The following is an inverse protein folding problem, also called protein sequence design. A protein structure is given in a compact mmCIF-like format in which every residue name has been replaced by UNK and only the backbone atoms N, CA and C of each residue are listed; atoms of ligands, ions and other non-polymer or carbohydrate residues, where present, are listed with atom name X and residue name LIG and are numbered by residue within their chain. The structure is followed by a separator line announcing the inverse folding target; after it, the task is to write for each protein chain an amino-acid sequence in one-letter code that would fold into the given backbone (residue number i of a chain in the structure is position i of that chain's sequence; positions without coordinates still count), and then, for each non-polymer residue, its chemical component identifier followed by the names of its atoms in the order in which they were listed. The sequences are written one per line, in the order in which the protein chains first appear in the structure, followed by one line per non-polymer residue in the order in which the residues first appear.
data_IF_131928102014
#
_entry.id   IF_131928102014
#
_cell.length_a   1.000
_cell.length_b   1.000
_cell.length_c   1.000
_cell.angle_alpha   90.00
_cell.angle_beta   90.00
_cell.angle_gamma   90.00
#
_symmetry.space_group_name_H-M   'P 1'
#
loop_
_entity.id
_entity.type
_entity.pdbx_description
1 polymer ?
#
# COMPACT_ATOMS: atom_id res chain seq x y z
N UNK A 1 -19.94 -0.92 0.21
CA UNK A 1 -18.29 -1.08 -0.48
C UNK A 1 -17.62 -2.25 0.40
N UNK A 2 -17.14 -3.64 0.12
CA UNK A 2 -16.97 -4.83 1.00
C UNK A 2 -15.75 -5.04 0.90
N UNK A 3 -15.00 -4.81 0.00
CA UNK A 3 -13.39 -4.89 -0.27
C UNK A 3 -12.82 -3.75 -0.98
N UNK A 4 -11.37 -3.67 -0.40
CA UNK A 4 -10.73 -2.73 -0.21
C UNK A 4 -9.27 -3.42 -1.35
N UNK A 5 -8.54 -2.98 -1.95
CA UNK A 5 -6.93 -3.69 -2.54
C UNK A 5 -5.95 -1.99 -2.04
N UNK A 6 -5.10 -2.38 -0.95
CA UNK A 6 -3.90 -1.78 -0.49
C UNK A 6 -3.12 -2.20 -1.29
N UNK A 7 -2.76 -1.54 -2.31
CA UNK A 7 -1.27 -1.64 -2.73
C UNK A 7 0.07 -0.65 -2.51
N UNK A 8 0.69 -1.19 -1.84
CA UNK A 8 1.95 -0.50 -0.51
C UNK A 8 2.79 -0.17 -1.27
N UNK A 9 3.59 1.02 -1.45
CA UNK A 9 4.43 1.64 -1.91
C UNK A 9 5.09 0.97 -3.12
N UNK A 10 4.10 0.27 -4.07
CA UNK A 10 4.77 -0.04 -5.89
C UNK A 10 5.41 1.00 -6.63
N UNK A 11 6.82 1.77 -6.08
CA UNK A 11 7.27 2.38 -6.96
C UNK A 11 8.48 2.29 -7.17
N UNK A 12 8.92 2.79 -8.07
CA UNK A 12 10.10 2.60 -8.89
C UNK A 12 11.42 2.48 -8.31
N UNK A 13 11.54 3.50 -7.58
CA UNK A 13 12.73 3.18 -6.34
C UNK A 13 12.86 1.79 -5.81
N UNK A 14 11.75 1.49 -5.65
CA UNK A 14 11.47 -0.19 -4.44
C UNK A 14 11.59 -1.33 -5.67
N UNK A 15 10.88 -0.94 -6.70
CA UNK A 15 10.98 -2.12 -7.81
C UNK A 15 11.63 -2.36 -8.49
N UNK A 16 11.98 -1.17 -9.34
CA UNK A 16 13.56 -1.27 -10.34
C UNK A 16 14.50 -1.51 -9.81
N UNK A 17 14.98 -2.74 -10.16
CA UNK A 17 16.52 -2.91 -9.82
C UNK A 17 17.57 -1.37 -9.81
N UNK A 18 17.71 -0.52 -10.71
CA UNK A 18 18.13 0.61 -10.87
C UNK A 18 17.42 1.51 -9.39
N UNK A 19 16.73 1.65 -8.87
CA UNK A 19 15.96 1.98 -8.00
C UNK A 19 16.64 1.94 -6.49
N UNK A 20 16.49 3.95 -5.91
CA UNK A 20 17.52 4.21 -5.16
C UNK A 20 17.31 3.28 -3.87
N UNK A 21 16.59 3.09 -3.54
CA UNK A 21 16.31 1.59 -2.16
C UNK A 21 15.54 0.04 -2.72
N UNK A 22 16.10 -0.71 -3.70
CA UNK A 22 15.57 -1.36 -4.35
C UNK A 22 15.48 -2.72 -3.55
N UNK A 23 13.80 -3.18 -3.26
CA UNK A 23 13.60 -4.21 -1.84
C UNK A 23 14.01 -5.61 -2.90
N UNK A 24 14.93 -6.81 -2.43
CA UNK A 24 15.41 -7.44 -2.81
C UNK A 24 14.01 -8.63 -3.04
N UNK A 25 13.76 -9.21 -4.29
CA UNK A 25 13.04 -9.96 -4.76
C UNK A 25 11.40 -9.11 -5.30
N UNK A 26 11.54 -8.24 -4.56
CA UNK A 26 10.42 -7.32 -5.62
C UNK A 26 10.14 -7.47 -6.89
N UNK A 27 11.29 -7.89 -7.65
CA UNK A 27 10.79 -8.61 -9.30
C UNK A 27 10.31 -9.54 -9.51
N UNK A 28 10.67 -10.37 -8.12
CA UNK A 28 9.86 -11.72 -8.42
C UNK A 28 8.09 -11.35 -8.62
N UNK A 29 7.75 -11.07 -7.88
CA UNK A 29 6.05 -10.43 -7.22
C UNK A 29 5.53 -9.24 -8.42
N UNK A 30 5.94 -8.82 -9.00
CA UNK A 30 5.59 -7.58 -10.11
C UNK A 30 4.43 -8.63 -11.07
N UNK A 31 4.51 -10.01 -11.73
CA UNK A 31 3.43 -10.61 -12.20
C UNK A 31 2.47 -10.54 -11.24
N UNK A 32 2.55 -11.23 -9.92
CA UNK A 32 1.36 -10.76 -9.16
C UNK A 32 0.26 -10.15 -8.72
N UNK A 33 1.68 -8.54 -8.51
CA UNK A 33 0.64 -7.32 -8.25
C UNK A 33 0.03 -6.91 -9.44
N UNK A 34 0.75 -6.94 -10.35
CA UNK A 34 0.05 -6.68 -12.02
C UNK A 34 -1.28 -7.20 -11.97
N UNK A 35 -1.32 -8.71 -12.21
CA UNK A 35 -2.81 -9.15 -11.86
C UNK A 35 -3.77 -8.61 -10.73
N UNK A 36 -3.38 -8.08 -9.44
CA UNK A 36 -4.37 -7.59 -8.72
C UNK A 36 -4.94 -6.67 -9.23
N UNK A 37 -3.96 -5.49 -9.77
CA UNK A 37 -4.22 -4.65 -10.15
C UNK A 37 -4.88 -3.97 -11.67
N UNK A 38 -4.82 -5.22 -12.32
CA UNK A 38 -5.87 -6.12 -13.77
C UNK A 38 -7.00 -5.84 -12.97
N UNK A 39 -7.14 -6.89 -11.87
CA UNK A 39 -8.14 -7.33 -11.48
C UNK A 39 -9.27 -6.49 -10.97
N UNK A 40 -8.60 -5.81 -10.05
CA UNK A 40 -9.39 -4.32 -9.15
C UNK A 40 -9.88 -3.95 -10.79
N UNK A 41 -9.28 -3.13 -11.64
CA UNK A 41 -9.50 -2.99 -12.84
C UNK A 41 -10.59 -3.60 -13.19
N UNK A 42 -10.94 -4.39 -13.67
CA UNK A 42 -11.60 -5.45 -14.50
C UNK A 42 -13.13 -5.74 -13.57
N UNK A 43 -13.00 -5.85 -11.97
CA UNK A 43 -14.20 -6.10 -10.58
C UNK A 43 -14.09 -4.33 -10.17
N UNK A 44 -13.72 -3.39 -10.60
CA UNK A 44 -13.97 -2.17 -10.48
C UNK A 44 -13.80 -2.07 -8.59
N UNK A 45 -13.03 -2.97 -8.34
CA UNK A 45 -12.60 -2.79 -6.68
C UNK A 45 -11.67 -0.95 -6.49
N UNK A 46 -12.32 -0.87 -5.56
CA UNK A 46 -11.79 0.62 -5.09
C UNK A 46 -10.29 0.13 -4.75
N UNK A 47 -8.98 1.06 -4.67
CA UNK A 47 -7.72 0.60 -4.56
C UNK A 47 -7.27 2.05 -3.68
N UNK A 48 -6.44 1.70 -2.94
CA UNK A 48 -5.85 2.47 -1.94
C UNK A 48 -3.99 2.23 -2.35
N UNK A 49 -3.61 3.37 -2.98
CA UNK A 49 -2.19 3.07 -3.00
C UNK A 49 -1.73 4.00 -2.04
N UNK A 50 -1.15 3.79 -0.73
CA UNK A 50 0.23 4.72 -0.16
C UNK A 50 1.24 4.53 -0.98
N UNK A 51 2.11 5.86 -0.61
CA UNK A 51 2.88 5.97 -1.91
C UNK A 51 4.26 7.16 -0.81
N UNK A 52 5.59 6.77 -1.00
CA UNK A 52 6.26 7.58 0.12
C UNK A 52 6.60 8.30 -1.04
N UNK A 53 6.46 9.71 -0.74
CA UNK A 53 6.69 11.29 -1.18
C UNK A 53 7.26 12.25 -0.54
N UNK A 54 8.41 11.97 -0.27
CA UNK A 54 9.66 12.64 0.90
C UNK A 54 10.06 13.78 -0.01
N UNK A 55 10.43 15.32 1.11
CA UNK A 55 10.80 16.30 0.89
C UNK A 55 12.23 16.14 0.35
N UNK A 56 13.27 16.99 -0.08
CA UNK A 56 14.63 16.83 -0.39
C UNK A 56 15.34 16.16 0.39
N UNK A 57 15.62 16.93 2.00
CA UNK A 57 16.21 16.48 3.00
C UNK A 57 15.56 16.23 4.24
N UNK A 58 14.28 14.80 3.76
CA UNK A 58 13.60 14.13 4.65
C UNK A 58 15.20 13.65 5.71
N UNK A 59 14.03 13.47 7.15
CA UNK A 59 15.03 12.88 8.09
C UNK A 59 15.23 11.53 7.66
N UNK A 60 13.96 11.03 7.21
CA UNK A 60 14.24 9.44 7.31
C UNK A 60 15.88 8.57 6.03
N UNK A 61 16.03 9.81 5.00
CA UNK A 61 17.32 9.87 4.45
C UNK A 61 18.26 9.09 5.46
N UNK A 62 18.34 9.32 6.45
CA UNK A 62 19.62 9.19 7.16
C UNK A 62 19.28 7.48 7.57
N UNK A 63 18.28 6.85 7.65
CA UNK A 63 18.43 5.43 7.57
C UNK A 63 18.06 4.74 6.20
N UNK A 64 17.63 4.99 5.32
CA UNK A 64 17.10 4.05 4.10
C UNK A 64 18.03 5.33 3.19
N UNK A 65 18.79 5.82 3.45
CA UNK A 65 19.42 6.78 1.88
C UNK A 65 18.39 7.64 1.31
N UNK A 66 18.56 8.33 0.27
CA UNK A 66 17.75 9.37 -0.43
C UNK A 66 16.61 8.24 -1.56
N UNK A 67 15.39 8.34 -1.27
CA UNK A 67 14.57 7.73 -2.13
C UNK A 67 13.25 8.31 -2.30
N UNK A 68 11.99 8.23 -3.54
CA UNK A 68 10.78 8.37 -3.49
C UNK A 68 10.82 10.13 -3.20
N UNK A 69 11.75 10.89 -4.10
CA UNK A 69 11.81 11.97 -3.36
C UNK A 69 10.68 13.01 -4.23
N UNK A 70 9.43 13.61 -3.73
CA UNK A 70 8.27 14.31 -4.37
C UNK A 70 8.56 15.11 -5.82
N UNK A 71 8.28 14.19 -6.95
CA UNK A 71 7.64 14.36 -8.29
C UNK A 71 9.11 14.18 -8.74
N UNK A 72 10.27 13.31 -8.53
CA UNK A 72 10.99 12.56 -9.17
C UNK A 72 10.88 11.12 -10.43
N UNK A 73 11.20 10.76 -10.63
CA UNK A 73 11.27 9.33 -11.57
C UNK A 73 10.83 8.18 -10.30
N UNK A 74 11.74 8.27 -9.52
CA UNK A 74 11.76 7.18 -8.60
C UNK A 74 10.50 7.06 -7.49
N UNK A 75 10.19 8.42 -7.88
CA UNK A 75 8.87 8.35 -6.62
C UNK A 75 7.38 7.83 -7.13
N UNK A 76 7.33 7.79 -8.63
CA UNK A 76 6.32 7.30 -9.59
C UNK A 76 6.10 5.75 -9.32
N UNK A 77 5.30 5.08 -9.55
CA UNK A 77 4.29 4.22 -9.56
C UNK A 77 5.46 3.34 -10.36
N UNK A 78 5.10 1.94 -10.32
CA UNK A 78 5.68 1.09 -11.02
C UNK A 78 4.35 0.51 -12.37
N UNK A 79 3.86 0.34 -11.47
CA UNK A 79 2.59 0.28 -12.86
C UNK A 79 1.40 1.58 -12.73
N UNK A 80 1.88 3.38 -13.38
CA UNK A 80 1.61 4.06 -13.52
C UNK A 80 -0.16 3.96 -13.83
N UNK A 81 0.01 3.40 -15.06
CA UNK A 81 -1.41 3.27 -15.57
C UNK A 81 -2.84 2.37 -14.92
N UNK A 82 -2.11 1.45 -13.71
CA UNK A 82 -2.79 0.46 -13.32
C UNK A 82 -3.37 0.92 -11.67
N UNK A 83 -4.25 0.38 -11.25
CA UNK A 83 -5.26 -0.05 -12.18
C UNK A 83 -6.07 1.48 -12.66
N UNK A 84 -6.83 0.79 -14.25
CA UNK A 84 -7.32 1.85 -14.45
C UNK A 84 -8.64 2.87 -14.32
N UNK A 85 -8.48 3.05 -13.04
CA UNK A 85 -9.79 3.32 -12.39
C UNK A 85 -9.99 5.05 -12.36
N UNK A 86 -10.15 5.55 -12.31
CA UNK A 86 -10.72 7.46 -11.84
C UNK A 86 -9.99 7.33 -10.67
N UNK A 87 -9.25 8.37 -10.94
CA UNK A 87 -7.50 8.67 -10.05
C UNK A 87 -7.88 9.81 -9.08
N UNK A 88 -7.67 9.36 -7.84
CA UNK A 88 -7.46 10.25 -6.95
C UNK A 88 -6.29 10.96 -6.32
N UNK A 89 -5.45 11.48 -6.31
CA UNK A 89 -4.28 11.92 -5.39
C UNK A 89 -4.15 13.03 -4.44
N UNK A 90 -4.20 12.38 -3.45
CA UNK A 90 -4.20 12.76 -1.48
C UNK A 90 -2.28 13.85 -0.99
N UNK A 91 -2.44 14.40 -1.03
CA UNK A 91 -1.10 15.10 -0.73
C UNK A 91 -1.14 14.71 0.74
N UNK A 92 0.15 15.11 1.83
CA UNK A 92 0.11 14.22 3.11
C UNK A 92 -0.75 14.78 4.13
N UNK A 93 -0.69 16.35 3.83
CA UNK A 93 -1.63 17.38 5.11
C UNK A 93 -3.42 17.89 4.25
N UNK A 94 -3.36 17.09 3.00
CA UNK A 94 -4.50 17.55 2.34
C UNK A 94 -5.81 17.84 3.20
N UNK A 95 -6.50 18.78 3.10
CA UNK A 95 -7.63 19.55 3.59
C UNK A 95 -8.71 19.06 3.11
N UNK A 96 -9.36 17.90 3.10
CA UNK A 96 -10.23 17.25 2.08
C UNK A 96 -11.73 17.86 2.89
N UNK A 97 -12.39 18.30 2.01
CA UNK A 97 -13.76 18.18 2.52
C UNK A 97 -14.37 17.23 3.17
N UNK A 98 -16.17 17.21 3.87
CA UNK A 98 -16.62 15.76 3.40
C UNK A 98 -17.15 15.31 2.36
N UNK A 99 -17.34 15.99 1.47
CA UNK A 99 -18.08 15.42 -0.02
C UNK A 99 -16.51 14.54 -0.63
N UNK A 100 -14.99 15.00 -0.47
CA UNK A 100 -13.79 14.64 -1.31
C UNK A 100 -12.74 13.06 0.00
N UNK A 101 -13.83 13.29 1.38
CA UNK A 101 -13.59 12.46 2.70
C UNK A 101 -14.05 11.06 2.76
N UNK A 102 -14.30 10.30 1.32
CA UNK A 102 -14.98 9.06 1.35
C UNK A 102 -14.09 8.24 0.07
N UNK A 103 -14.31 6.97 0.68
CA UNK A 103 -13.58 6.20 -0.49
C UNK A 103 -14.81 5.68 -1.24
N UNK A 104 -15.02 6.00 -2.52
CA UNK A 104 -16.18 5.62 -3.43
C UNK A 104 -16.04 4.01 -4.24
N UNK A 105 -17.00 3.32 -4.49
CA UNK A 105 -16.46 2.05 -5.35
C UNK A 105 -16.13 2.19 -6.26
N UNK A 106 -14.88 1.38 -7.30
CA UNK A 106 -14.26 1.76 -8.36
C UNK A 106 -13.32 2.95 -8.80
N UNK A 107 -12.77 3.67 -7.82
CA UNK A 107 -12.04 4.70 -7.55
C UNK A 107 -11.10 4.36 -7.16
N UNK A 108 -9.59 4.81 -7.10
CA UNK A 108 -8.30 4.69 -7.04
C UNK A 108 -7.87 5.93 -6.42
N UNK A 109 -7.41 5.91 -5.05
CA UNK A 109 -6.54 6.92 -4.32
C UNK A 109 -5.20 6.66 -3.89
N UNK A 110 -4.53 7.38 -4.77
CA UNK A 110 -3.31 7.69 -4.39
C UNK A 110 -2.79 8.47 -2.96
N UNK A 111 -2.74 7.82 -2.02
CA UNK A 111 -2.71 8.81 -0.69
C UNK A 111 -0.56 8.71 -0.42
N UNK A 112 -0.43 10.00 -0.53
CA UNK A 112 1.29 10.71 -0.34
C UNK A 112 1.69 10.34 1.00
N UNK A 113 2.29 9.83 1.27
CA UNK A 113 2.91 9.74 2.72
C UNK A 113 4.56 9.97 3.10
N UNK A 114 4.88 10.33 4.57
CA UNK A 114 6.10 10.54 4.77
C UNK A 114 7.21 10.04 5.44
N UNK A 115 6.53 8.65 6.05
CA UNK A 115 6.36 7.85 7.08
C UNK A 115 6.09 6.41 6.68
N UNK A 116 6.55 5.23 7.33
CA UNK A 116 5.36 3.84 7.28
C UNK A 116 4.47 3.33 6.94
N UNK A 117 3.55 4.21 8.13
CA UNK A 117 2.42 4.06 8.25
C UNK A 117 0.94 5.01 7.42
N UNK A 118 0.19 4.06 6.31
CA UNK A 118 -0.77 4.93 5.69
C UNK A 118 -1.10 5.97 6.14
N UNK A 119 -1.84 5.90 7.71
CA UNK A 119 -2.46 6.52 8.36
C UNK A 119 -2.07 7.78 8.71
N UNK A 120 -0.35 8.26 7.90
CA UNK A 120 0.31 9.61 8.56
C UNK A 120 -0.58 10.71 6.86
N UNK A 121 -0.75 9.71 6.33
CA UNK A 121 -1.64 10.38 5.26
C UNK A 121 -2.82 10.97 5.90
N UNK A 122 -2.68 12.55 6.17
CA UNK A 122 -4.54 13.18 7.11
C UNK A 122 -5.45 12.74 6.43
N UNK A 123 -5.76 12.47 4.88
CA UNK A 123 -7.30 12.34 4.59
C UNK A 123 -7.75 10.88 5.02
N UNK A 124 -6.47 9.91 4.70
CA UNK A 124 -6.37 8.42 5.37
C UNK A 124 -6.96 8.11 6.41
N UNK A 125 -6.14 8.76 7.64
CA UNK A 125 -6.46 9.28 8.85
C UNK A 125 -7.59 9.62 9.38
N UNK A 126 -8.48 10.34 9.50
CA UNK A 126 -9.68 10.69 8.89
C UNK A 126 -10.73 9.65 8.43
N UNK A 127 -10.63 9.39 7.35
CA UNK A 127 -11.29 7.90 7.13
C UNK A 127 -11.15 7.00 8.35
N UNK A 128 -9.99 6.23 9.10
CA UNK A 128 -10.27 5.88 10.14
C UNK A 128 -10.92 6.29 11.10
N UNK A 129 -10.81 7.54 11.72
CA UNK A 129 -11.42 8.26 12.76
C UNK A 129 -12.93 8.43 12.81
N UNK A 130 -13.19 8.05 11.02
CA UNK A 130 -15.04 7.95 10.85
C UNK A 130 -15.37 6.46 11.07
N UNK A 131 -14.42 5.57 11.09
CA UNK A 131 -14.60 3.78 11.23
C UNK A 131 -15.37 3.80 9.99
N UNK A 132 -14.89 4.16 8.41
CA UNK A 132 -14.77 3.89 7.57
C UNK A 132 -13.83 1.91 7.38
N UNK A 133 -12.98 1.76 7.97
CA UNK A 133 -12.64 0.66 7.85
C UNK A 133 -12.87 -0.51 8.57
N UNK A 134 -13.95 -0.24 9.14
CA UNK A 134 -14.53 -1.29 10.50
C UNK A 134 -15.22 -2.47 9.90
N UNK A 135 -14.91 -3.55 10.36
CA UNK A 135 -15.55 -4.58 8.94
C UNK A 135 -15.09 -4.57 7.54
N UNK A 136 -14.31 -3.49 6.78
CA UNK A 136 -13.96 -3.42 5.61
C UNK A 136 -12.98 -4.96 5.28
N UNK A 137 -13.09 -5.54 4.08
CA UNK A 137 -12.13 -6.57 3.67
C UNK A 137 -10.74 -5.63 3.24
N UNK A 138 -9.59 -5.95 3.75
CA UNK A 138 -8.61 -5.07 3.25
C UNK A 138 -7.89 -6.48 2.64
N UNK A 139 -7.36 -6.20 1.07
CA UNK A 139 -6.19 -6.67 0.60
C UNK A 139 -5.11 -6.28 0.25
N UNK A 140 -3.99 -6.74 1.42
CA UNK A 140 -3.15 -6.19 1.34
C UNK A 140 -1.90 -6.88 0.58
N UNK A 141 -1.21 -5.56 -0.65
CA UNK A 141 0.36 -6.59 -1.39
C UNK A 141 1.39 -5.09 -1.73
N UNK A 142 2.52 -5.31 -1.93
CA UNK A 142 3.44 -4.57 -2.55
C UNK A 142 4.92 -4.51 -1.48
N UNK A 143 5.40 -3.54 -1.21
CA UNK A 143 6.70 -3.67 -0.46
C UNK A 143 6.84 -2.23 1.02
N UNK A 144 7.62 -2.94 1.69
CA UNK A 144 8.31 -3.52 2.26
C UNK A 144 7.69 -4.41 2.92
N UNK A 145 7.74 -6.05 2.94
CA UNK A 145 7.04 -6.52 4.14
C UNK A 145 7.42 -6.39 5.38
N UNK A 146 8.84 -6.00 5.85
CA UNK A 146 8.71 -5.57 6.68
C UNK A 146 9.60 -4.29 7.57
N UNK A 147 8.21 -3.46 6.79
CA UNK A 147 8.25 -1.79 6.99
C UNK A 147 7.14 -1.64 6.83
N UNK A 148 7.23 -1.34 5.23
CA UNK A 148 5.18 -0.59 5.17
C UNK A 148 4.25 -1.42 4.87
N UNK A 149 4.25 -2.42 4.33
CA UNK A 149 3.01 -3.57 4.50
C UNK A 149 2.71 -3.90 6.42
N UNK A 150 4.17 -4.10 7.07
CA UNK A 150 3.47 -4.49 8.00
C UNK A 150 3.11 -3.67 8.85
N UNK A 151 3.02 -2.45 8.96
CA UNK A 151 2.82 -1.17 9.25
C UNK A 151 1.47 -0.98 8.81
N UNK A 152 0.85 -0.83 7.70
CA UNK A 152 -0.32 -0.50 7.34
C UNK A 152 -1.34 -1.62 7.56
N UNK A 153 -0.87 -3.33 7.76
CA UNK A 153 -1.26 -4.19 8.09
C UNK A 153 -2.18 -4.48 9.79
N UNK A 154 -0.96 -3.67 10.76
CA UNK A 154 -1.55 -3.52 11.72
C UNK A 154 -2.55 -2.33 11.77
N UNK A 155 -2.16 -1.64 11.28
CA UNK A 155 -2.74 -0.55 11.79
C UNK A 155 -4.20 -0.46 10.79
N UNK A 156 -4.56 -1.41 10.39
CA UNK A 156 -5.18 -1.64 9.73
C UNK A 156 -6.26 -2.71 10.18
N UNK A 157 -5.79 -3.33 10.98
CA UNK A 157 -6.31 -4.44 11.96
C UNK A 157 -7.05 -3.46 13.35
N UNK A 158 -6.18 -2.42 13.49
CA UNK A 158 -6.39 -1.95 14.80
C UNK A 158 -7.46 -0.74 14.64
N UNK A 159 -7.75 -0.59 13.19
CA UNK A 159 -8.57 0.22 12.67
C UNK A 159 -10.29 -0.34 12.56
N UNK A 160 -9.89 -1.93 13.14
CA UNK A 160 -11.14 -2.94 12.88
C UNK A 160 -11.39 -3.43 11.35
N UNK A 161 -10.55 -3.35 10.52
CA UNK A 161 -10.18 -4.32 9.44
C UNK A 161 -10.09 -5.39 9.46
N UNK A 162 -10.76 -5.96 8.69
CA UNK A 162 -10.65 -7.66 8.18
C UNK A 162 -9.14 -7.84 7.25
N UNK A 163 -8.12 -7.57 7.40
CA UNK A 163 -6.89 -7.90 6.97
C UNK A 163 -6.10 -9.31 6.03
N UNK A 164 -5.98 -8.78 4.75
CA UNK A 164 -5.66 -10.36 4.08
C UNK A 164 -4.33 -9.93 3.22
N UNK A 165 -3.08 -10.33 3.88
CA UNK A 165 -1.91 -10.07 3.04
C UNK A 165 -1.53 -11.12 1.68
N UNK A 166 -1.12 -10.39 0.51
CA UNK A 166 -1.32 -11.31 -0.56
C UNK A 166 -0.08 -11.56 -0.30
N UNK A 167 0.38 -13.20 -0.37
CA UNK A 167 1.95 -13.95 -0.03
C UNK A 167 3.23 -13.49 -1.18
N UNK A 168 2.28 -14.00 -2.09
CA UNK A 168 3.01 -14.05 -3.55
C UNK A 168 3.22 -12.96 -4.17
N UNK A 169 2.80 -11.69 -3.45
CA UNK A 169 2.38 -10.59 -3.63
C UNK A 169 3.20 -9.10 -2.82
N UNK A 170 4.26 -9.64 -1.62
CA UNK A 170 4.91 -9.32 -0.91
C UNK A 170 6.19 -9.67 -1.11
N UNK A 171 7.26 -8.06 -0.94
CA UNK A 171 8.87 -8.82 -1.04
C UNK A 171 9.07 -7.95 0.51
N UNK A 172 10.36 -8.18 0.67
CA UNK A 172 10.86 -6.85 1.73
C UNK A 172 12.41 -6.86 2.21
N UNK A 173 12.56 -6.16 2.72
CA UNK A 173 14.12 -5.80 2.74
C UNK A 173 15.57 -6.85 3.16
N UNK A 174 14.75 -7.27 4.61
CA UNK A 174 16.03 -8.45 4.74
C UNK A 174 15.06 -9.83 5.15
N UNK A 175 15.41 -10.76 5.46
CA UNK A 175 14.76 -12.43 5.75
C UNK A 175 14.60 -12.41 7.24
N UNK A 176 15.00 -11.69 8.28
CA UNK A 176 15.08 -11.79 9.12
C UNK A 176 13.88 -10.82 9.75
N UNK A 177 13.99 -9.78 8.93
CA UNK A 177 12.63 -8.53 9.05
C UNK A 177 11.26 -8.72 8.71
N UNK A 178 11.33 -9.51 7.51
CA UNK A 178 10.43 -10.43 6.73
C UNK A 178 9.47 -11.45 8.01
N UNK A 179 10.58 -12.02 8.39
CA UNK A 179 10.02 -13.28 9.32
C UNK A 179 9.43 -12.88 10.65
N UNK A 180 10.38 -11.84 11.01
CA UNK A 180 9.39 -10.78 12.40
C UNK A 180 8.12 -10.55 11.67
N UNK A 181 7.99 -9.91 10.91
CA UNK A 181 7.16 -8.79 10.47
C UNK A 181 5.46 -9.94 10.33
N UNK A 182 6.13 -11.08 9.56
CA UNK A 182 4.75 -12.31 9.41
C UNK A 182 4.17 -12.49 10.88
N UNK A 183 5.05 -12.42 11.39
CA UNK A 183 4.97 -13.44 13.03
C UNK A 183 3.93 -12.25 13.71
N UNK A 184 4.47 -10.90 13.81
CA UNK A 184 3.74 -9.84 14.31
C UNK A 184 2.15 -9.88 13.37
N UNK A 185 2.64 -10.12 12.31
CA UNK A 185 1.02 -9.68 11.44
C UNK A 185 0.42 -10.81 11.99
N UNK A 186 0.30 -12.13 12.17
CA UNK A 186 -0.05 -13.33 12.50
C UNK A 186 -0.74 -12.86 13.97
N UNK A 187 -0.35 -12.46 14.77
CA UNK A 187 -0.52 -12.38 16.20
C UNK A 187 -1.85 -11.23 16.40
N UNK A 188 -1.69 -10.26 15.35
CA UNK A 188 -2.65 -9.10 15.25
C UNK A 188 -4.20 -9.95 14.72
N UNK A 189 -4.34 -10.91 14.01
CA UNK A 189 -5.08 -11.61 13.14
C UNK A 189 -4.47 -11.47 11.65
N UNK A 190 -3.88 -11.00 11.15
CA UNK A 190 -3.93 -10.92 9.65
C UNK A 190 -4.16 -12.36 8.81
N UNK A 191 -5.13 -12.22 7.83
CA UNK A 191 -5.12 -13.45 7.49
C UNK A 191 -4.37 -13.53 5.74
N UNK A 192 -2.80 -14.78 5.84
CA UNK A 192 -2.82 -14.48 4.57
C UNK A 192 -3.20 -15.35 3.15
N UNK A 193 -2.58 -14.87 2.39
CA UNK A 193 -3.67 -15.69 1.41
C UNK A 193 -2.85 -15.68 0.07
N UNK A 194 -3.08 -15.71 -1.26
CA UNK A 194 -2.67 -15.97 -2.51
C UNK A 194 -3.15 -15.14 -3.45
N UNK A 195 -2.58 -14.97 -5.02
CA UNK A 195 -2.74 -14.08 -5.78
C UNK A 195 -4.10 -14.41 -6.70
N UNK A 196 -3.82 -16.27 -6.59
CA UNK A 196 -4.66 -17.09 -6.84
C UNK A 196 -6.16 -17.07 -6.36
N UNK A 197 -6.16 -17.34 -5.10
CA UNK A 197 -7.42 -17.00 -4.47
C UNK A 197 -8.02 -16.03 -4.10
N UNK A 198 -7.55 -14.64 -4.43
CA UNK A 198 -8.06 -13.58 -4.32
C UNK A 198 -8.69 -13.58 -5.87
N UNK A 199 -8.27 -13.87 -7.53
CA UNK A 199 -9.01 -13.26 -7.72
C UNK A 199 -9.84 -14.85 -8.28
N UNK A 200 -10.08 -16.03 -7.90
CA UNK A 200 -10.85 -16.76 -7.35
C UNK A 200 -11.96 -16.45 -6.72
N UNK A 201 -12.36 -15.43 -5.84
CA UNK A 201 -13.24 -14.26 -4.83
C UNK A 201 -12.76 -15.22 -3.37
N UNK A 202 -11.83 -15.88 -3.39
CA UNK A 202 -11.73 -16.66 -1.79
C UNK A 202 -10.84 -15.33 -0.93
#
# INVERSE_FOLDING_TARGET
MDCVFVDVDTQVDFLDPAGALYVPGSQEILPNIRRLLEWATQQRITTVSPVDAHVVDDVEFRQYGRHCVDGSPGQQRYFAALPALPRHVWEPAAELNDAELRLLPGQHYVAKKRTFPMFSNAGIARLRDRGVFRGLRCVVFGVATDVCVRADALDLCDAGASVHVVRDAIAGLTPDGIERALADMRAAGVAFTTTDAILAGR
#
